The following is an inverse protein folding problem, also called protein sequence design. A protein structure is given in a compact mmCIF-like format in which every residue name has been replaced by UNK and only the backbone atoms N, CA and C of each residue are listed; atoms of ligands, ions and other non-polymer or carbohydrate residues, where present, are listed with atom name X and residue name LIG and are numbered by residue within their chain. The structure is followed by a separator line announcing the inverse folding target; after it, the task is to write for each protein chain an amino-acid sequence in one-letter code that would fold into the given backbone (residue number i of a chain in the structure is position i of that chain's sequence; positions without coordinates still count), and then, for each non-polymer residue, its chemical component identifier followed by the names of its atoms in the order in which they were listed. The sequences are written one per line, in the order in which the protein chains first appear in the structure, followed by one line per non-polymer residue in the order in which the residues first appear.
data_IF_918663999850
#
_entry.id   IF_918663999850
#
_cell.length_a   1.000
_cell.length_b   1.000
_cell.length_c   1.000
_cell.angle_alpha   90.00
_cell.angle_beta   90.00
_cell.angle_gamma   90.00
#
_symmetry.space_group_name_H-M   'P 1'
#
loop_
_entity.id
_entity.type
_entity.pdbx_description
1 polymer ?
#
# COMPACT_ATOMS: atom_id res chain seq x y z
N UNK A 1 21.42 -15.93 -28.25
CA UNK A 1 22.16 -15.20 -28.45
C UNK A 1 22.61 -13.63 -28.49
N UNK A 2 22.11 -13.38 -29.80
CA UNK A 2 22.62 -11.80 -30.62
C UNK A 2 21.77 -11.04 -29.92
N UNK A 3 20.22 -11.54 -29.43
CA UNK A 3 19.54 -10.28 -29.25
C UNK A 3 19.27 -10.03 -27.50
N UNK A 4 19.87 -10.85 -26.91
CA UNK A 4 20.30 -10.50 -25.61
C UNK A 4 21.14 -9.47 -24.88
N UNK A 5 21.91 -9.77 -26.07
CA UNK A 5 23.99 -8.93 -26.26
C UNK A 5 23.30 -7.44 -26.55
N UNK A 6 22.10 -7.23 -27.54
CA UNK A 6 21.99 -6.25 -27.83
C UNK A 6 21.17 -4.98 -27.23
N UNK A 7 19.90 -5.73 -26.43
CA UNK A 7 18.95 -5.58 -25.38
C UNK A 7 19.91 -4.99 -24.16
N UNK A 8 20.70 -5.71 -23.82
CA UNK A 8 21.54 -5.78 -23.00
C UNK A 8 22.59 -3.94 -23.09
N UNK A 9 23.05 -3.68 -24.12
CA UNK A 9 23.13 -2.20 -24.87
C UNK A 9 22.66 -1.58 -24.85
N UNK A 10 21.19 -1.73 -25.36
CA UNK A 10 20.22 -0.77 -25.34
C UNK A 10 19.49 -0.11 -23.98
N UNK A 11 19.74 -1.23 -22.68
CA UNK A 11 19.07 -1.00 -21.67
C UNK A 11 20.48 0.34 -20.80
N UNK A 12 21.43 -0.29 -21.53
CA UNK A 12 22.99 0.62 -20.94
C UNK A 12 23.11 1.83 -21.49
N UNK A 13 22.07 2.00 -22.45
CA UNK A 13 22.52 3.43 -23.83
C UNK A 13 21.30 4.65 -23.01
N UNK A 14 19.88 3.85 -22.46
CA UNK A 14 18.55 4.42 -21.93
C UNK A 14 19.25 5.10 -20.32
N UNK A 15 20.10 4.24 -19.96
CA UNK A 15 20.74 4.59 -18.26
C UNK A 15 21.31 5.74 -18.44
N UNK A 16 22.36 5.46 -19.72
CA UNK A 16 23.37 6.69 -19.69
C UNK A 16 22.85 7.98 -20.10
N UNK A 17 21.53 7.77 -20.83
CA UNK A 17 20.97 9.12 -21.26
C UNK A 17 20.56 9.97 -20.26
N UNK A 18 20.15 9.11 -18.84
CA UNK A 18 19.25 9.83 -18.12
C UNK A 18 20.81 10.12 -16.78
N UNK A 19 22.03 9.66 -16.57
CA UNK A 19 23.04 9.99 -16.25
C UNK A 19 23.22 11.20 -16.65
N UNK A 20 23.31 11.73 -18.22
CA UNK A 20 23.68 12.59 -18.75
C UNK A 20 22.74 14.03 -18.54
N UNK A 21 21.63 13.31 -17.73
CA UNK A 21 20.35 14.50 -17.97
C UNK A 21 19.64 14.53 -18.97
N UNK A 22 19.66 14.06 -19.87
CA UNK A 22 19.02 14.03 -21.69
C UNK A 22 17.85 13.71 -21.03
N UNK A 23 17.08 12.88 -20.55
CA UNK A 23 15.92 11.61 -19.59
C UNK A 23 15.85 11.64 -18.65
N UNK A 24 14.56 12.01 -17.91
CA UNK A 24 13.61 12.13 -16.69
C UNK A 24 13.96 10.21 -16.45
N UNK A 25 14.22 10.07 -15.16
CA UNK A 25 14.13 8.31 -14.06
C UNK A 25 13.29 7.64 -14.57
N UNK A 26 11.86 8.21 -14.48
CA UNK A 26 10.73 8.15 -14.87
C UNK A 26 10.40 7.45 -16.17
N UNK A 27 10.45 8.01 -17.58
CA UNK A 27 10.57 7.66 -19.09
C UNK A 27 11.99 6.97 -19.25
N UNK A 28 13.01 6.74 -18.72
CA UNK A 28 13.50 5.92 -18.78
C UNK A 28 13.54 4.34 -18.33
N UNK A 29 12.90 4.80 -17.41
CA UNK A 29 12.00 3.39 -16.05
C UNK A 29 11.10 3.08 -17.35
N UNK A 30 10.01 3.78 -17.97
CA UNK A 30 8.85 3.09 -19.11
C UNK A 30 9.84 2.25 -20.25
N UNK A 31 10.94 2.96 -20.86
CA UNK A 31 11.73 2.39 -21.58
C UNK A 31 11.99 1.08 -21.60
N UNK A 32 12.76 1.03 -20.20
CA UNK A 32 13.40 -0.48 -19.61
C UNK A 32 12.02 -1.72 -19.76
N UNK A 33 10.82 -1.15 -18.62
CA UNK A 33 10.39 -2.16 -18.52
C UNK A 33 9.22 -2.63 -19.94
N UNK A 34 9.48 -1.49 -21.47
CA UNK A 34 8.89 -2.35 -22.11
C UNK A 34 9.69 -2.97 -22.72
N UNK A 35 10.94 -2.59 -23.28
CA UNK A 35 12.16 -3.24 -23.04
C UNK A 35 12.31 -4.61 -22.36
N UNK A 36 11.82 -5.46 -21.06
CA UNK A 36 11.90 -6.40 -20.63
C UNK A 36 10.60 -6.91 -20.89
N UNK A 37 9.56 -6.14 -21.03
CA UNK A 37 8.32 -7.12 -21.71
C UNK A 37 8.40 -8.02 -23.10
N UNK A 38 9.39 -6.99 -24.13
CA UNK A 38 10.11 -7.28 -25.26
C UNK A 38 10.55 -9.06 -25.17
N UNK A 39 11.51 -8.48 -23.85
CA UNK A 39 12.45 -9.78 -23.52
C UNK A 39 11.59 -11.16 -23.08
N UNK A 40 10.42 -11.08 -22.04
CA UNK A 40 9.45 -11.94 -21.97
C UNK A 40 9.22 -12.59 -23.13
N UNK A 41 8.54 -11.53 -23.61
CA UNK A 41 7.47 -12.64 -25.10
C UNK A 41 8.40 -12.92 -26.15
N UNK A 42 9.92 -12.46 -26.06
CA UNK A 42 10.68 -13.08 -26.97
C UNK A 42 11.22 -14.45 -26.50
N UNK A 43 11.53 -14.59 -24.97
CA UNK A 43 11.66 -15.84 -24.33
C UNK A 43 10.85 -16.67 -24.11
N UNK A 44 9.49 -16.40 -24.10
CA UNK A 44 7.98 -17.04 -24.00
C UNK A 44 7.86 -18.05 -25.37
N UNK A 45 8.29 -17.23 -26.62
CA UNK A 45 8.44 -17.35 -28.28
C UNK A 45 9.41 -18.77 -28.19
N UNK A 46 10.61 -18.54 -27.35
CA UNK A 46 11.40 -19.42 -27.42
C UNK A 46 11.03 -20.68 -26.65
N UNK A 47 11.04 -20.73 -25.85
CA UNK A 47 10.22 -21.62 -24.93
C UNK A 47 9.29 -22.53 -25.56
N UNK A 48 8.25 -21.79 -25.93
CA UNK A 48 7.15 -22.43 -26.70
C UNK A 48 7.45 -23.69 -27.77
N UNK A 49 8.75 -23.06 -28.55
CA UNK A 49 9.27 -24.04 -29.47
C UNK A 49 10.30 -25.01 -28.87
N UNK A 50 10.92 -25.20 -27.37
CA UNK A 50 11.33 -25.88 -26.82
C UNK A 50 10.87 -26.83 -26.04
N UNK A 51 9.50 -26.84 -25.72
CA UNK A 51 8.74 -27.74 -25.24
C UNK A 51 8.17 -28.70 -25.64
N UNK A 52 8.19 -29.19 -27.24
CA UNK A 52 8.35 -30.00 -27.85
C UNK A 52 8.93 -31.35 -27.66
N UNK A 53 9.84 -31.04 -26.94
CA UNK A 53 11.53 -31.77 -27.18
C UNK A 53 11.88 -32.29 -25.54
N UNK A 54 10.90 -33.26 -24.77
CA UNK A 54 11.39 -33.78 -23.77
C UNK A 54 10.96 -32.97 -21.81
N UNK A 55 10.29 -34.46 -21.26
CA UNK A 55 9.82 -33.97 -19.92
C UNK A 55 10.45 -33.66 -18.89
N UNK A 56 9.79 -32.37 -18.13
CA UNK A 56 10.49 -31.86 -16.90
C UNK A 56 10.14 -32.83 -15.58
N UNK A 57 10.99 -32.82 -14.77
CA UNK A 57 11.23 -33.46 -13.62
C UNK A 57 11.37 -32.08 -12.58
N UNK A 58 10.23 -31.94 -11.31
CA UNK A 58 10.55 -30.61 -10.99
C UNK A 58 11.25 -31.18 -9.65
N UNK A 59 12.03 -30.17 -8.62
CA UNK A 59 11.52 -29.82 -7.21
C UNK A 59 12.36 -28.71 -7.24
N UNK A 60 11.85 -27.73 -6.67
CA UNK A 60 11.93 -27.11 -4.77
C UNK A 60 11.58 -25.51 -4.81
N UNK A 61 9.93 -26.01 -4.02
CA UNK A 61 9.39 -24.39 -3.44
C UNK A 61 10.48 -24.13 -2.55
N UNK A 62 10.51 -22.85 -1.67
CA UNK A 62 9.91 -21.90 -0.67
C UNK A 62 10.82 -20.88 -0.22
N UNK A 63 10.48 -19.78 -1.25
CA UNK A 63 10.85 -18.32 -0.75
C UNK A 63 9.66 -17.17 -1.62
N UNK A 64 8.74 -17.66 -2.74
CA UNK A 64 8.17 -16.62 -3.27
C UNK A 64 6.92 -16.48 -3.34
N UNK A 65 6.20 -16.72 -2.11
CA UNK A 65 4.94 -17.11 -2.05
C UNK A 65 4.56 -15.11 -1.60
N UNK A 66 5.17 -14.57 -1.32
CA UNK A 66 4.68 -12.86 -0.96
C UNK A 66 5.24 -12.25 -2.29
N UNK A 67 6.10 -12.26 -3.02
CA UNK A 67 6.34 -11.59 -4.76
C UNK A 67 5.47 -11.74 -5.67
N UNK A 68 4.84 -13.19 -5.59
CA UNK A 68 4.16 -13.67 -6.60
C UNK A 68 2.58 -12.59 -6.79
N UNK A 69 2.03 -12.23 -5.56
CA UNK A 69 0.54 -11.38 -5.26
C UNK A 69 1.10 -10.29 -6.00
N UNK A 70 1.61 -9.38 -5.64
CA UNK A 70 1.95 -8.12 -6.05
C UNK A 70 2.80 -8.08 -7.52
N UNK A 71 3.50 -8.97 -8.15
CA UNK A 71 3.88 -8.95 -9.30
C UNK A 71 2.58 -9.26 -10.12
N UNK A 72 1.83 -10.54 -9.74
CA UNK A 72 0.03 -10.59 -10.31
C UNK A 72 -0.20 -9.15 -10.42
N UNK A 73 -0.56 -8.30 -9.00
CA UNK A 73 -1.07 -6.82 -9.10
C UNK A 73 -0.52 -5.73 -10.08
N UNK A 74 0.72 -5.74 -10.27
CA UNK A 74 1.64 -5.29 -11.11
C UNK A 74 0.81 -5.49 -12.84
N UNK A 75 0.94 -7.04 -13.01
CA UNK A 75 0.72 -7.91 -14.41
C UNK A 75 -0.89 -7.00 -14.52
N UNK A 76 -1.66 -6.82 -13.43
CA UNK A 76 -3.11 -6.77 -13.98
C UNK A 76 -3.01 -5.09 -13.99
N UNK A 77 -2.22 -4.56 -13.20
CA UNK A 77 -2.78 -3.05 -13.71
C UNK A 77 -1.38 -2.69 -14.53
N UNK A 78 -0.21 -3.29 -15.56
CA UNK A 78 0.25 -3.07 -16.78
C UNK A 78 -1.10 -2.89 -17.93
N UNK A 79 -1.83 -3.64 -18.02
CA UNK A 79 -2.94 -3.48 -19.18
C UNK A 79 -3.86 -2.91 -18.62
N UNK A 80 -4.03 -1.74 -17.46
CA UNK A 80 -4.58 -1.04 -16.96
C UNK A 80 -4.45 -0.09 -17.38
N UNK A 81 -2.76 0.90 -17.60
CA UNK A 81 -1.69 1.37 -17.06
C UNK A 81 -1.71 2.10 -18.78
N UNK A 82 -1.78 0.90 -19.86
CA UNK A 82 -2.04 1.32 -21.27
C UNK A 82 -3.32 2.12 -21.73
N UNK A 83 -4.15 1.40 -21.17
CA UNK A 83 -5.66 2.30 -21.06
C UNK A 83 -5.23 3.32 -20.39
N UNK A 84 -4.58 3.74 -19.38
CA UNK A 84 -4.95 4.89 -19.18
C UNK A 84 -3.79 6.12 -19.77
N UNK A 85 -3.14 5.57 -20.19
CA UNK A 85 -1.97 6.40 -20.93
C UNK A 85 -2.96 7.02 -22.45
N UNK A 86 -3.61 6.44 -23.05
CA UNK A 86 -4.84 6.77 -24.27
C UNK A 86 -5.90 7.04 -23.66
N UNK A 87 -6.02 7.25 -22.29
CA UNK A 87 -7.58 7.55 -22.18
C UNK A 87 -6.86 9.17 -21.55
N UNK A 88 -5.80 9.64 -20.59
CA UNK A 88 -5.23 10.59 -20.15
C UNK A 88 -4.83 11.85 -21.28
N UNK A 89 -4.66 11.53 -22.91
CA UNK A 89 -4.89 12.32 -23.60
C UNK A 89 -6.58 13.01 -24.13
N UNK A 90 -7.18 12.22 -23.67
CA UNK A 90 -8.81 12.73 -23.87
C UNK A 90 -9.29 13.13 -22.50
N UNK A 91 -9.29 12.78 -21.20
CA UNK A 91 -9.45 13.44 -20.14
C UNK A 91 -9.22 14.51 -19.00
N UNK A 92 -8.15 15.08 -19.98
CA UNK A 92 -7.72 16.79 -19.74
C UNK A 92 -9.12 17.75 -19.76
N UNK A 93 -10.65 16.96 -19.89
CA UNK A 93 -11.44 17.78 -19.41
C UNK A 93 -12.22 17.44 -18.11
N UNK A 94 -12.23 16.39 -17.46
CA UNK A 94 -13.15 16.20 -16.43
C UNK A 94 -12.61 16.69 -14.54
N UNK A 95 -11.78 17.27 -14.88
CA UNK A 95 -11.82 18.34 -13.42
C UNK A 95 -13.23 18.58 -12.60
N UNK A 96 -14.55 17.96 -12.63
CA UNK A 96 -15.72 18.31 -11.70
C UNK A 96 -16.44 17.00 -11.12
N UNK A 97 -15.96 15.75 -10.39
CA UNK A 97 -16.56 14.50 -10.21
C UNK A 97 -17.69 14.91 -9.75
N UNK A 98 -18.15 15.74 -9.53
CA UNK A 98 -19.45 16.28 -8.74
C UNK A 98 -20.91 16.88 -9.90
N UNK A 99 -20.28 17.12 -11.39
CA UNK A 99 -21.40 17.38 -12.13
C UNK A 99 -22.02 16.61 -12.72
N UNK A 100 -22.64 15.24 -12.57
CA UNK A 100 -23.26 14.60 -13.93
C UNK A 100 -24.05 13.49 -12.89
N UNK A 101 -24.47 14.00 -11.30
CA UNK A 101 -25.17 12.80 -10.89
C UNK A 101 -26.85 13.64 -10.25
N UNK A 102 -27.45 14.60 -11.12
CA UNK A 102 -28.54 15.44 -10.58
C UNK A 102 -28.64 15.47 -9.77
N UNK A 103 -29.92 15.70 -9.02
CA UNK A 103 -30.30 16.49 -7.80
C UNK A 103 -30.10 15.41 -6.80
N UNK A 104 -29.61 15.85 -5.34
CA UNK A 104 -29.19 14.75 -4.24
C UNK A 104 -30.04 16.14 -3.25
N UNK A 105 -30.39 14.78 -2.27
CA UNK A 105 -30.34 14.90 -0.89
C UNK A 105 -29.77 14.31 0.14
N UNK A 106 -29.76 15.77 1.46
CA UNK A 106 -28.63 14.94 2.34
C UNK A 106 -29.24 14.61 3.57
N UNK A 107 -29.05 13.85 4.10
CA UNK A 107 -29.87 12.73 5.55
C UNK A 107 -29.01 12.77 6.64
N UNK A 108 -29.05 13.26 7.54
CA UNK A 108 -28.27 13.07 8.95
C UNK A 108 -29.41 12.19 9.71
N UNK A 109 -28.26 10.65 10.13
CA UNK A 109 -29.22 9.91 10.67
C UNK A 109 -27.76 9.42 11.70
N UNK A 110 -28.39 8.76 12.93
CA UNK A 110 -27.61 7.98 14.09
C UNK A 110 -28.39 6.96 14.21
N UNK A 111 -27.51 5.81 13.88
CA UNK A 111 -27.64 4.48 14.83
C UNK A 111 -26.98 4.13 15.53
N UNK A 112 -27.68 3.96 16.30
CA UNK A 112 -27.23 3.66 18.37
C UNK A 112 -27.44 2.38 18.88
N UNK A 113 -26.77 1.74 19.25
CA UNK A 113 -26.67 0.11 20.25
C UNK A 113 -26.35 0.34 21.61
N UNK A 114 -27.03 0.32 22.62
CA UNK A 114 -27.00 0.48 23.68
C UNK A 114 -26.36 -1.04 24.58
N UNK A 115 -25.29 -0.74 25.49
CA UNK A 115 -24.68 -2.37 25.61
C UNK A 115 -23.96 -3.40 24.69
N UNK A 116 -23.37 -2.70 23.58
CA UNK A 116 -22.54 -3.67 22.94
C UNK A 116 -21.32 -4.29 22.92
N UNK A 117 -21.56 -5.42 22.96
CA UNK A 117 -20.79 -6.46 23.07
C UNK A 117 -20.35 -7.24 21.96
N UNK A 118 -18.83 -7.27 21.31
CA UNK A 118 -19.08 -7.64 19.94
C UNK A 118 -17.32 -7.65 20.17
N UNK A 119 -16.20 -8.44 19.51
CA UNK A 119 -15.08 -8.73 19.12
C UNK A 119 -14.19 -8.21 17.93
N UNK A 120 -14.95 -8.36 16.72
CA UNK A 120 -14.96 -7.89 15.19
C UNK A 120 -15.90 -6.47 14.70
N UNK A 121 -15.14 -5.85 14.00
CA UNK A 121 -15.82 -4.73 13.70
C UNK A 121 -15.49 -4.87 11.86
N UNK A 122 -16.70 -4.61 11.40
CA UNK A 122 -16.66 -4.41 9.62
C UNK A 122 -17.79 -3.83 9.26
N UNK A 123 -16.57 -2.65 8.76
CA UNK A 123 -17.15 -1.53 8.30
C UNK A 123 -17.20 -1.64 6.01
N UNK A 124 -17.95 -1.45 5.50
CA UNK A 124 -17.89 -1.76 4.12
C UNK A 124 -19.06 -0.30 3.51
N UNK A 125 -18.42 0.87 3.53
CA UNK A 125 -18.79 1.84 2.55
C UNK A 125 -18.03 2.19 1.30
N UNK A 126 -18.95 2.04 0.38
CA UNK A 126 -18.68 2.14 -1.38
C UNK A 126 -18.04 3.45 -1.49
N UNK A 127 -18.81 4.91 -1.00
CA UNK A 127 -18.05 6.12 -1.26
C UNK A 127 -18.69 6.62 0.15
N UNK A 128 -17.54 7.72 0.43
CA UNK A 128 -17.65 8.79 1.61
C UNK A 128 -16.44 9.07 2.29
N UNK A 129 -16.35 8.58 3.75
CA UNK A 129 -15.71 8.50 4.75
C UNK A 129 -15.84 7.38 6.09
N UNK A 130 -14.96 6.65 6.29
CA UNK A 130 -15.15 5.78 7.49
C UNK A 130 -13.98 6.19 8.91
N UNK A 131 -14.11 6.58 9.64
CA UNK A 131 -14.04 6.98 10.99
C UNK A 131 -14.15 6.60 11.94
N UNK A 132 -12.93 5.80 12.50
CA UNK A 132 -13.48 4.82 13.90
C UNK A 132 -12.58 5.48 14.73
N UNK A 133 -13.75 5.81 16.04
CA UNK A 133 -13.31 6.75 16.91
C UNK A 133 -13.75 5.87 18.22
N UNK A 134 -12.70 5.50 19.24
CA UNK A 134 -13.13 4.92 20.59
C UNK A 134 -13.58 5.66 21.26
N UNK A 135 -14.39 5.65 22.19
CA UNK A 135 -14.97 6.38 23.44
C UNK A 135 -15.26 5.60 24.60
N UNK A 136 -15.29 6.08 25.79
CA UNK A 136 -15.50 5.56 27.17
C UNK A 136 -16.79 5.17 27.36
N UNK A 137 -17.80 5.51 26.09
CA UNK A 137 -19.21 4.69 26.37
C UNK A 137 -19.26 3.34 25.84
N UNK A 138 -20.03 2.32 26.61
CA UNK A 138 -20.45 0.98 26.06
C UNK A 138 -20.89 0.87 25.16
N UNK A 139 -21.53 2.07 24.47
CA UNK A 139 -22.52 1.78 23.64
C UNK A 139 -21.75 2.40 22.01
N UNK A 140 -22.54 1.84 21.09
CA UNK A 140 -22.14 1.45 19.82
C UNK A 140 -22.82 3.07 19.05
N UNK A 141 -22.36 3.86 18.39
CA UNK A 141 -22.63 4.78 17.86
C UNK A 141 -22.20 5.36 16.58
N UNK A 142 -22.83 5.32 15.18
CA UNK A 142 -22.76 5.64 13.89
C UNK A 142 -23.56 6.93 13.82
N UNK A 143 -22.42 7.93 13.64
CA UNK A 143 -23.58 9.11 12.98
C UNK A 143 -22.69 9.34 11.49
N UNK A 144 -23.83 9.39 11.11
CA UNK A 144 -23.84 9.32 9.01
C UNK A 144 -24.50 10.89 8.69
N UNK A 145 -23.54 10.97 7.95
CA UNK A 145 -24.01 12.04 6.50
C UNK A 145 -23.90 11.09 5.57
N UNK A 146 -25.21 11.19 4.78
CA UNK A 146 -25.68 10.93 3.44
C UNK A 146 -26.07 11.61 2.34
N UNK A 147 -25.38 11.78 1.22
CA UNK A 147 -25.76 12.27 0.27
C UNK A 147 -26.38 11.13 -0.96
N UNK A 148 -27.48 11.33 -0.89
CA UNK A 148 -28.57 10.81 -1.76
C UNK A 148 -28.97 11.32 -3.31
N UNK A 149 -27.91 10.72 -3.92
CA UNK A 149 -28.40 11.08 -5.41
C UNK A 149 -29.42 10.45 -6.65
N UNK A 150 -30.04 11.02 -7.60
CA UNK A 150 -31.03 11.31 -8.64
C UNK A 150 -32.52 11.03 -7.58
N UNK A 151 -32.65 11.52 -6.72
CA UNK A 151 -33.44 11.90 -5.19
C UNK A 151 -33.80 13.46 -5.48
N UNK A 152 -35.52 13.62 -5.10
CA UNK A 152 -36.01 14.98 -5.33
C UNK A 152 -36.92 15.37 -3.98
N UNK A 153 -36.93 13.90 -3.31
CA UNK A 153 -37.88 14.02 -2.17
C UNK A 153 -36.95 13.47 -1.12
N UNK A 154 -36.91 14.57 0.07
CA UNK A 154 -36.52 14.19 1.37
C UNK A 154 -36.93 13.10 1.94
N UNK A 155 -38.46 12.87 1.96
CA UNK A 155 -38.85 11.77 2.44
C UNK A 155 -38.35 10.20 1.78
N UNK A 156 -38.49 10.36 0.78
CA UNK A 156 -38.29 9.19 0.10
C UNK A 156 -37.01 8.98 -0.23
N UNK A 157 -35.84 9.87 0.41
CA UNK A 157 -34.16 9.52 0.30
C UNK A 157 -34.29 8.79 1.55
N UNK A 158 -34.79 9.62 2.94
CA UNK A 158 -34.82 9.26 4.15
C UNK A 158 -35.44 7.55 4.13
N UNK A 159 -35.81 6.97 3.51
CA UNK A 159 -36.83 5.86 4.05
C UNK A 159 -35.34 4.76 3.00
N UNK A 160 -35.04 5.46 1.58
CA UNK A 160 -33.67 4.89 0.76
C UNK A 160 -32.70 4.41 1.46
N UNK A 161 -32.30 6.01 2.14
CA UNK A 161 -31.29 5.17 2.68
C UNK A 161 -31.28 4.37 4.37
N UNK A 162 -32.44 4.14 4.96
CA UNK A 162 -32.41 3.41 6.22
C UNK A 162 -33.13 2.01 5.52
N UNK A 163 -33.32 1.39 4.27
CA UNK A 163 -33.53 0.71 3.89
C UNK A 163 -32.46 -0.09 3.21
N UNK A 164 -31.22 0.72 2.65
CA UNK A 164 -30.25 0.21 2.13
C UNK A 164 -28.85 -0.03 2.68
N UNK A 165 -28.63 0.95 3.81
CA UNK A 165 -27.63 1.20 4.65
C UNK A 165 -27.86 -0.23 6.24
N UNK A 166 -26.89 -0.89 5.80
CA UNK A 166 -27.42 -2.04 7.10
C UNK A 166 -26.52 -1.64 8.28
N UNK A 167 -26.65 -1.81 9.04
CA UNK A 167 -26.58 -1.81 10.74
C UNK A 167 -26.86 -2.88 11.30
N UNK A 168 -25.81 -3.97 11.44
CA UNK A 168 -26.34 -4.78 12.27
C UNK A 168 -25.34 -5.60 13.40
N UNK A 169 -25.40 -5.47 14.70
CA UNK A 169 -24.89 -6.00 15.24
C UNK A 169 -25.28 -7.65 15.94
N UNK A 170 -24.56 -8.59 16.44
CA UNK A 170 -24.88 -9.71 17.14
C UNK A 170 -23.53 -10.13 18.03
N UNK A 171 -23.63 -11.00 18.98
CA UNK A 171 -22.56 -11.21 20.49
C UNK A 171 -20.74 -11.31 19.56
N UNK A 172 -20.84 -11.54 18.27
CA UNK A 172 -19.59 -11.70 17.85
C UNK A 172 -19.27 -10.45 17.10
N UNK A 173 -20.03 -9.46 16.69
CA UNK A 173 -19.16 -8.73 15.43
C UNK A 173 -20.71 -7.92 15.25
N UNK A 174 -19.75 -6.94 14.96
CA UNK A 174 -20.89 -5.27 14.23
C UNK A 174 -20.58 -5.03 13.05
N UNK A 175 -21.56 -5.37 11.96
CA UNK A 175 -21.45 -4.95 10.77
C UNK A 175 -22.18 -3.43 10.39
N UNK A 176 -21.33 -2.55 9.79
CA UNK A 176 -21.50 -1.73 9.32
C UNK A 176 -21.86 -1.39 7.60
N UNK A 177 -22.74 -1.42 6.77
CA UNK A 177 -22.35 -1.71 5.35
C UNK A 177 -23.54 -0.52 4.33
N UNK A 178 -22.94 0.38 3.90
CA UNK A 178 -23.24 1.07 2.75
C UNK A 178 -22.76 1.21 1.07
N UNK A 179 -23.33 0.07 0.53
CA UNK A 179 -22.51 -0.51 -0.34
C UNK A 179 -22.91 -0.04 -1.80
N UNK A 180 -23.79 1.23 -1.75
CA UNK A 180 -24.94 1.15 -3.07
C UNK A 180 -23.81 2.52 -3.68
N UNK A 181 -23.57 2.63 -5.08
CA UNK A 181 -22.80 3.88 -5.59
C UNK A 181 -23.12 4.79 -5.72
N UNK A 182 -24.70 4.78 -5.83
CA UNK A 182 -25.52 6.04 -5.93
C UNK A 182 -25.47 6.84 -4.93
N UNK A 183 -25.29 6.76 -3.61
CA UNK A 183 -25.13 7.43 -2.44
C UNK A 183 -23.26 7.55 -1.66
N UNK A 184 -23.22 8.66 -1.30
CA UNK A 184 -22.03 8.86 -0.93
C UNK A 184 -22.28 8.76 0.90
N UNK A 185 -21.98 8.16 1.57
CA UNK A 185 -21.94 8.32 3.57
C UNK A 185 -20.47 8.57 4.29
N UNK A 186 -20.91 9.80 4.84
CA UNK A 186 -19.58 10.10 5.80
C UNK A 186 -19.96 9.43 7.37
N UNK A 187 -19.34 8.51 7.88
CA UNK A 187 -19.80 7.72 8.96
C UNK A 187 -18.53 8.30 10.05
N UNK A 188 -18.75 8.30 11.09
CA UNK A 188 -17.95 8.60 12.23
C UNK A 188 -18.67 7.52 13.49
N UNK A 189 -17.93 6.48 13.43
CA UNK A 189 -18.37 5.16 13.85
C UNK A 189 -17.39 5.28 15.50
N UNK A 190 -18.30 5.83 16.90
CA UNK A 190 -17.80 5.62 18.22
C UNK A 190 -18.01 3.84 18.44
N UNK A 191 -17.29 3.52 18.97
CA UNK A 191 -16.89 2.41 19.63
C UNK A 191 -16.19 2.19 20.98
N UNK A 192 -16.77 1.31 21.95
CA UNK A 192 -16.28 1.48 23.13
C UNK A 192 -15.09 1.31 23.09
N UNK A 193 -13.96 1.75 24.13
CA UNK A 193 -12.71 1.76 23.77
C UNK A 193 -12.43 -0.20 24.92
N UNK A 194 -12.09 -0.76 23.82
CA UNK A 194 -11.51 -2.32 23.90
C UNK A 194 -10.50 -2.66 23.08
N UNK A 195 -10.03 -3.91 23.41
CA UNK A 195 -9.35 -4.30 22.47
C UNK A 195 -9.99 -5.83 21.52
N UNK A 196 -10.20 -5.19 20.48
CA UNK A 196 -10.75 -6.66 19.30
C UNK A 196 -10.02 -7.55 18.55
N UNK A 197 -10.46 -8.64 18.59
CA UNK A 197 -10.15 -9.56 17.66
C UNK A 197 -9.76 -8.97 16.05
N UNK A 198 -10.81 -8.25 15.54
CA UNK A 198 -10.88 -8.17 14.23
C UNK A 198 -11.18 -6.81 14.15
N UNK A 199 -10.69 -5.93 13.00
CA UNK A 199 -11.32 -5.00 12.13
C UNK A 199 -11.04 -4.89 10.64
N UNK A 200 -12.09 -4.33 10.29
CA UNK A 200 -12.14 -5.03 9.01
C UNK A 200 -12.45 -3.53 8.27
N UNK A 201 -12.34 -3.46 7.27
CA UNK A 201 -12.75 -1.72 6.79
C UNK A 201 -12.73 -1.96 5.28
N UNK A 202 -13.65 -1.77 4.65
CA UNK A 202 -13.94 -1.72 3.09
C UNK A 202 -14.41 -0.57 2.37
N UNK A 203 -13.90 0.25 1.04
CA UNK A 203 -13.99 1.39 0.86
C UNK A 203 -13.93 1.35 -0.54
N UNK A 204 -14.55 1.70 -1.28
CA UNK A 204 -13.94 1.91 -3.15
C UNK A 204 -13.65 3.52 -3.30
N UNK A 205 -14.46 4.36 -2.52
CA UNK A 205 -13.89 5.40 -2.54
C UNK A 205 -13.95 6.96 -1.42
N UNK A 206 -12.78 6.86 -0.79
CA UNK A 206 -13.12 7.83 0.51
C UNK A 206 -12.16 7.29 1.37
N UNK A 207 -11.44 8.78 2.41
CA UNK A 207 -10.40 8.17 3.47
C UNK A 207 -11.02 7.10 4.45
N UNK A 208 -10.19 6.56 5.24
CA UNK A 208 -10.28 5.21 6.17
C UNK A 208 -9.39 6.28 7.44
N UNK A 209 -10.16 6.68 8.63
CA UNK A 209 -9.47 7.34 9.72
C UNK A 209 -9.12 6.35 10.93
N UNK A 210 -9.22 6.99 11.91
CA UNK A 210 -9.09 5.75 13.12
C UNK A 210 -7.65 6.24 14.06
N UNK A 211 -8.00 6.52 15.05
CA UNK A 211 -7.37 6.53 16.64
C UNK A 211 -7.29 5.85 17.64
N UNK A 212 -6.48 5.57 18.30
CA UNK A 212 -6.42 4.94 19.75
C UNK A 212 -6.76 3.18 19.91
N UNK A 213 -6.81 2.78 18.44
CA UNK A 213 -7.52 1.14 18.17
C UNK A 213 -6.26 0.15 18.98
N UNK A 214 -6.85 -0.54 19.42
CA UNK A 214 -6.20 -1.57 20.04
C UNK A 214 -7.10 -3.26 19.67
N UNK A 215 -6.43 -3.70 18.58
CA UNK A 215 -6.61 -5.05 18.16
C UNK A 215 -5.68 -6.32 17.94
N UNK A 216 -6.22 -7.32 18.00
CA UNK A 216 -5.36 -8.72 17.09
C UNK A 216 -4.89 -8.04 15.75
N UNK A 217 -6.07 -8.26 14.59
CA UNK A 217 -5.64 -8.10 13.69
C UNK A 217 -6.28 -6.61 13.04
N UNK A 218 -5.84 -6.39 12.01
CA UNK A 218 -6.67 -4.90 11.36
C UNK A 218 -6.46 -4.79 9.82
N UNK A 219 -7.56 -4.91 8.92
CA UNK A 219 -7.69 -4.52 7.75
C UNK A 219 -8.34 -3.67 7.10
N UNK A 220 -7.51 -2.31 6.71
CA UNK A 220 -8.36 -1.39 5.93
C UNK A 220 -8.10 -1.32 4.36
N UNK A 221 -9.29 -1.21 3.54
CA UNK A 221 -8.75 -1.23 2.07
C UNK A 221 -9.57 -0.52 1.48
N UNK A 222 -9.19 0.59 0.53
CA UNK A 222 -9.74 1.45 -0.22
C UNK A 222 -9.45 1.49 -1.76
N UNK A 223 -10.26 1.80 -2.53
CA UNK A 223 -9.52 2.00 -4.11
C UNK A 223 -9.13 3.31 -4.37
N UNK A 224 -9.66 4.28 -3.74
CA UNK A 224 -9.38 5.57 -4.03
C UNK A 224 -9.69 6.29 -2.64
N UNK A 225 -8.48 6.72 -2.14
CA UNK A 225 -8.57 7.87 -0.69
C UNK A 225 -7.35 7.03 0.04
N UNK A 226 -7.27 7.84 1.27
CA UNK A 226 -5.82 7.60 2.05
C UNK A 226 -6.71 6.83 3.05
N UNK A 227 -5.32 6.46 3.65
CA UNK A 227 -5.80 5.67 5.02
C UNK A 227 -4.54 6.14 6.32
N UNK A 228 -5.63 6.69 7.07
CA UNK A 228 -4.69 7.53 7.78
C UNK A 228 -5.02 6.66 9.70
N UNK A 229 -3.92 6.08 9.97
CA UNK A 229 -4.01 5.52 11.42
C UNK A 229 -2.85 6.45 12.49
N UNK A 230 -3.52 6.56 13.95
CA UNK A 230 -2.40 6.98 14.58
C UNK A 230 -2.79 6.54 16.18
N UNK A 231 -1.81 5.99 16.91
CA UNK A 231 -1.81 5.76 18.31
C UNK A 231 -2.27 4.27 17.89
N UNK A 232 -2.07 3.47 16.60
CA UNK A 232 -2.77 1.75 17.28
C UNK A 232 -1.36 0.75 17.77
N UNK A 233 -2.52 -0.45 18.17
CA UNK A 233 -1.63 -1.48 18.55
C UNK A 233 -2.29 -2.61 18.68
N UNK A 234 -1.22 -3.70 18.24
CA UNK A 234 -1.92 -5.40 18.21
C UNK A 234 -1.14 -6.21 17.31
N UNK A 235 -1.31 -6.95 16.73
CA UNK A 235 -0.16 -8.30 16.43
C UNK A 235 -0.67 -7.63 14.80
N UNK A 236 -1.07 -7.86 13.97
CA UNK A 236 -1.20 -8.14 12.82
C UNK A 236 -1.79 -6.61 11.86
N UNK A 237 -1.37 -5.65 10.83
CA UNK A 237 -1.97 -4.38 10.22
C UNK A 237 -1.55 -4.73 8.55
N UNK A 238 -2.74 -4.82 7.66
CA UNK A 238 -2.91 -5.19 6.49
C UNK A 238 -3.85 -3.70 5.93
N UNK A 239 -2.62 -2.97 5.01
CA UNK A 239 -3.33 -1.63 4.76
C UNK A 239 -2.93 -1.56 3.41
N UNK A 240 -4.50 -1.34 2.18
CA UNK A 240 -4.19 -1.55 0.54
C UNK A 240 -5.09 -0.24 0.48
N UNK A 241 -3.97 0.05 -0.99
CA UNK A 241 -4.98 1.04 -1.50
C UNK A 241 -4.56 1.27 -2.70
N UNK A 242 -5.65 1.90 -3.82
CA UNK A 242 -4.91 1.77 -5.49
C UNK A 242 -4.10 3.01 -5.63
N UNK A 243 -5.25 4.28 -4.69
CA UNK A 243 -4.41 5.69 -5.14
C UNK A 243 -4.83 6.46 -3.94
N UNK A 244 -3.75 6.56 -3.21
CA UNK A 244 -3.51 7.00 -1.75
C UNK A 244 -2.64 6.88 -0.97
N UNK A 245 -2.17 7.48 -0.13
CA UNK A 245 -1.19 7.70 0.90
C UNK A 245 -1.63 6.52 2.31
N UNK A 246 -1.05 6.18 2.51
CA UNK A 246 -0.72 5.25 3.58
C UNK A 246 -0.12 5.81 5.03
N UNK A 247 -0.39 6.46 5.87
CA UNK A 247 -0.07 7.04 7.13
C UNK A 247 -0.62 6.19 8.83
N UNK A 248 0.74 6.12 8.96
CA UNK A 248 0.15 4.81 10.40
C UNK A 248 1.70 5.64 11.40
N UNK A 249 0.89 6.46 12.37
CA UNK A 249 1.84 6.74 12.85
C UNK A 249 1.87 6.52 14.42
N UNK A 250 2.91 6.42 15.17
CA UNK A 250 2.73 5.94 16.82
C UNK A 250 2.23 5.00 16.80
N UNK A 251 2.70 3.88 16.37
CA UNK A 251 1.85 2.34 16.01
C UNK A 251 2.67 1.66 17.46
N UNK A 252 2.43 0.46 18.03
CA UNK A 252 3.37 -0.98 18.62
C UNK A 252 2.33 -1.99 17.77
N UNK A 253 2.92 -2.70 16.60
CA UNK A 253 2.57 -3.59 16.04
C UNK A 253 3.80 -5.07 15.63
N UNK A 254 3.23 -6.10 15.51
CA UNK A 254 4.18 -7.30 15.47
C UNK A 254 4.49 -7.18 14.30
N UNK A 255 3.43 -7.02 13.04
CA UNK A 255 3.78 -6.80 11.67
C UNK A 255 2.63 -5.92 11.03
N UNK A 256 3.03 -5.36 10.12
CA UNK A 256 2.65 -4.21 9.55
C UNK A 256 2.80 -4.46 7.57
N UNK A 257 1.69 -4.53 6.98
CA UNK A 257 1.66 -4.97 5.42
C UNK A 257 1.23 -3.65 5.10
N UNK A 258 1.71 -2.67 4.34
CA UNK A 258 1.23 -1.31 3.60
C UNK A 258 1.49 -1.39 2.10
N UNK A 259 0.53 -1.30 1.25
CA UNK A 259 0.33 -1.22 -0.23
C UNK A 259 -0.07 -0.82 -0.66
N UNK A 260 0.12 0.13 -1.73
CA UNK A 260 -0.10 1.35 -2.48
C UNK A 260 -0.03 1.37 -4.11
N UNK A 261 -0.52 1.42 -4.84
CA UNK A 261 -0.24 1.64 -6.52
C UNK A 261 0.21 3.48 -6.57
N UNK A 262 -0.10 4.04 -5.92
CA UNK A 262 -0.28 5.39 -6.24
C UNK A 262 0.02 6.23 -4.93
N UNK A 263 1.16 6.14 -4.35
CA UNK A 263 1.17 7.19 -2.75
C UNK A 263 2.04 6.72 -1.96
N UNK A 264 2.18 7.64 -1.12
CA UNK A 264 3.52 7.48 0.10
C UNK A 264 2.86 6.38 0.93
N UNK A 265 3.91 5.91 1.16
CA UNK A 265 3.89 5.24 2.77
C UNK A 265 4.35 5.91 4.10
N UNK A 266 3.76 6.04 5.24
CA UNK A 266 4.29 6.43 6.09
C UNK A 266 4.25 5.47 7.46
N UNK A 267 5.74 4.89 7.67
CA UNK A 267 5.09 3.61 9.26
C UNK A 267 5.90 4.60 9.77
N UNK A 268 5.37 4.69 10.74
CA UNK A 268 6.37 4.99 12.53
C UNK A 268 5.64 4.80 13.52
N UNK A 269 6.46 4.32 14.53
CA UNK A 269 6.50 3.78 15.99
C UNK A 269 7.03 2.57 16.54
N UNK A 270 6.81 1.16 16.50
CA UNK A 270 7.65 0.30 17.58
C UNK A 270 7.00 -0.90 16.28
N UNK A 271 7.64 -1.76 15.33
CA UNK A 271 7.24 -3.04 14.85
C UNK A 271 8.58 -3.87 14.88
N UNK A 272 8.17 -5.07 14.89
CA UNK A 272 8.65 -6.05 14.66
C UNK A 272 9.29 -6.75 13.35
N UNK A 273 8.21 -5.95 12.86
CA UNK A 273 8.16 -6.73 10.95
C UNK A 273 7.80 -5.48 9.72
N UNK A 274 7.82 -5.13 9.16
CA UNK A 274 7.28 -4.06 7.97
C UNK A 274 7.62 -4.39 6.45
N UNK A 275 6.21 -4.78 6.06
CA UNK A 275 6.53 -4.96 4.51
C UNK A 275 5.83 -3.58 4.19
N UNK A 276 6.52 -2.88 3.50
CA UNK A 276 6.09 -1.58 2.52
C UNK A 276 5.88 -1.57 0.87
N UNK A 277 4.99 -1.55 0.37
CA UNK A 277 5.08 -1.45 -1.20
C UNK A 277 4.50 -0.45 -1.62
N UNK A 278 5.21 0.49 -2.98
CA UNK A 278 4.27 1.23 -3.37
C UNK A 278 4.77 1.00 -4.87
N UNK A 279 4.14 1.46 -5.78
CA UNK A 279 4.38 1.36 -7.61
C UNK A 279 4.75 2.88 -7.88
N UNK A 280 4.30 3.91 -7.43
CA UNK A 280 4.33 5.59 -7.42
C UNK A 280 4.17 6.16 -6.17
N UNK A 281 5.36 6.49 -5.57
CA UNK A 281 5.51 7.16 -4.02
C UNK A 281 6.53 6.68 -2.73
N UNK A 282 6.74 7.66 -2.26
CA UNK A 282 7.72 7.86 -1.23
C UNK A 282 7.31 6.50 -0.27
N UNK A 283 8.51 5.92 -0.01
CA UNK A 283 8.14 5.12 1.41
C UNK A 283 9.16 5.50 2.37
N UNK A 284 8.58 5.37 3.92
CA UNK A 284 9.11 6.42 5.14
C UNK A 284 8.91 5.34 6.27
N UNK A 285 9.81 4.76 6.61
CA UNK A 285 9.77 4.33 7.69
C UNK A 285 10.44 4.55 8.99
N UNK A 286 9.82 5.28 10.32
CA UNK A 286 10.68 5.75 11.45
C UNK A 286 10.41 4.36 12.48
N UNK A 287 11.75 3.93 12.68
CA UNK A 287 11.77 2.38 13.55
C UNK A 287 12.31 3.01 15.00
N UNK A 288 11.17 3.11 16.43
CA UNK A 288 11.21 3.79 17.57
C UNK A 288 11.64 1.96 18.17
N UNK A 289 12.74 2.16 18.82
CA UNK A 289 13.35 1.07 19.67
C UNK A 289 14.66 0.40 18.85
N UNK A 290 15.50 -0.42 19.39
CA UNK A 290 16.43 -1.18 18.93
C UNK A 290 15.93 -2.45 18.54
N UNK A 291 14.82 -2.52 18.72
CA UNK A 291 14.03 -4.24 18.28
C UNK A 291 13.27 -4.36 16.92
N UNK A 292 13.38 -5.26 16.07
CA UNK A 292 12.82 -5.41 14.57
C UNK A 292 13.49 -6.79 14.26
N UNK A 293 13.20 -7.77 13.30
CA UNK A 293 13.08 -8.83 13.04
C UNK A 293 13.52 -8.27 11.49
N UNK A 294 12.91 -7.30 10.90
CA UNK A 294 12.68 -7.57 9.19
C UNK A 294 11.73 -6.00 9.04
N UNK A 295 13.18 -5.29 7.99
CA UNK A 295 11.74 -4.13 6.89
C UNK A 295 12.47 -4.19 5.25
N UNK A 296 10.63 -5.14 4.88
CA UNK A 296 10.86 -4.54 3.23
C UNK A 296 10.38 -3.50 2.50
N UNK A 297 10.92 -2.96 2.23
CA UNK A 297 10.36 -1.42 1.50
C UNK A 297 10.94 -1.57 0.19
N UNK A 298 9.97 -1.41 -0.59
CA UNK A 298 9.71 -1.43 -2.44
C UNK A 298 9.14 -0.35 -3.03
N UNK A 299 9.40 0.01 -3.62
CA UNK A 299 9.08 1.25 -4.45
C UNK A 299 9.24 1.13 -6.06
N UNK A 300 8.57 1.93 -7.03
CA UNK A 300 9.28 1.45 -8.59
C UNK A 300 9.87 2.85 -8.79
N UNK A 301 8.69 4.07 -8.28
CA UNK A 301 9.51 5.51 -8.87
C UNK A 301 10.16 6.43 -7.18
N UNK A 302 9.38 5.79 -6.51
CA UNK A 302 9.28 6.94 -5.11
C UNK A 302 10.50 6.50 -4.50
N UNK A 303 10.92 7.42 -3.36
CA UNK A 303 12.34 7.34 -2.74
C UNK A 303 11.85 6.39 -1.57
N UNK A 304 12.95 6.01 -1.18
CA UNK A 304 12.85 4.80 0.53
C UNK A 304 13.73 5.54 1.45
N UNK A 305 13.16 5.95 2.32
CA UNK A 305 13.75 6.26 4.01
C UNK A 305 13.67 6.02 4.63
N UNK A 306 14.75 5.23 5.34
CA UNK A 306 14.17 4.65 6.90
C UNK A 306 15.49 5.44 8.13
N UNK A 307 14.70 5.74 8.78
CA UNK A 307 15.16 6.08 10.04
C UNK A 307 15.33 4.90 11.33
N UNK A 308 16.34 5.02 12.19
CA UNK A 308 16.83 3.85 12.76
C UNK A 308 17.13 4.56 14.47
N UNK A 309 16.86 3.94 15.08
CA UNK A 309 17.60 4.50 16.72
C UNK A 309 19.07 4.11 16.75
N UNK A 310 19.73 5.26 17.27
CA UNK A 310 21.10 4.92 17.54
C UNK A 310 21.91 3.45 18.09
N UNK A 311 22.31 2.41 17.41
CA UNK A 311 23.18 1.96 18.75
C UNK A 311 22.18 0.13 17.80
N UNK A 312 21.10 0.36 16.93
CA UNK A 312 20.73 -0.37 16.09
C UNK A 312 21.59 -1.52 15.47
N UNK A 313 21.61 -2.79 15.53
CA UNK A 313 22.23 -4.05 14.93
C UNK A 313 21.61 -4.22 13.51
N UNK A 314 22.27 -3.92 12.44
CA UNK A 314 21.26 -4.18 11.15
C UNK A 314 22.12 -4.30 10.22
N UNK A 315 21.48 -5.37 9.42
CA UNK A 315 22.22 -6.36 7.73
C UNK A 315 21.38 -5.88 6.93
N UNK A 316 21.66 -5.08 6.17
CA UNK A 316 21.42 -4.24 4.82
C UNK A 316 21.67 -4.48 3.87
N UNK A 317 20.44 -4.61 2.49
CA UNK A 317 20.96 -4.91 1.02
C UNK A 317 19.52 -3.83 0.66
N UNK A 318 20.52 -2.90 0.10
CA UNK A 318 19.70 -1.98 -1.26
C UNK A 318 19.77 -1.79 -2.58
N UNK A 319 19.26 -2.05 -3.03
CA UNK A 319 18.92 -2.43 -4.73
C UNK A 319 18.57 -0.99 -5.38
N UNK A 320 18.70 -0.46 -6.22
CA UNK A 320 18.48 0.81 -7.21
C UNK A 320 18.60 0.51 -8.73
N UNK A 321 18.32 0.86 -10.16
CA UNK A 321 18.50 1.02 -11.01
C UNK A 321 19.55 2.19 -11.54
N UNK A 322 18.56 3.27 -11.27
CA UNK A 322 19.05 4.58 -11.36
C UNK A 322 19.68 5.12 -10.22
N UNK A 323 18.36 5.58 -9.19
CA UNK A 323 19.05 6.32 -8.20
C UNK A 323 19.77 6.31 -6.96
N UNK A 324 20.07 6.86 -5.82
CA UNK A 324 21.28 6.46 -5.39
C UNK A 324 21.24 6.25 -4.32
N UNK A 325 22.12 5.68 -3.07
CA UNK A 325 22.16 4.49 -2.24
C UNK A 325 23.04 5.27 -1.00
N UNK A 326 22.36 5.46 -0.23
CA UNK A 326 22.64 6.19 0.87
C UNK A 326 22.83 5.76 2.30
N UNK A 327 23.85 5.33 2.94
CA UNK A 327 23.86 4.69 4.36
C UNK A 327 24.86 4.99 5.15
N UNK A 328 24.23 6.21 6.55
CA UNK A 328 24.94 6.67 7.52
C UNK A 328 24.31 6.56 9.07
N UNK A 329 25.09 4.92 9.13
CA UNK A 329 24.82 4.45 10.48
C UNK A 329 26.61 4.34 10.62
N UNK A 330 26.20 4.34 12.26
CA UNK A 330 27.77 4.44 13.16
C UNK A 330 28.22 2.86 12.59
N UNK A 331 29.34 2.83 12.63
CA UNK A 331 30.12 1.51 12.78
C UNK A 331 29.08 0.55 11.13
N UNK A 332 29.12 0.69 10.19
CA UNK A 332 29.08 0.57 8.96
C UNK A 332 29.78 -0.42 8.50
N UNK A 333 29.86 -1.52 7.82
CA UNK A 333 30.72 -2.17 7.20
C UNK A 333 30.32 -2.44 6.24
N UNK A 334 30.56 -2.19 5.03
CA UNK A 334 30.26 -2.59 3.60
C UNK A 334 30.88 -3.53 3.15
N UNK A 335 29.99 -4.73 2.79
CA UNK A 335 29.92 -6.18 2.28
C UNK A 335 30.34 -6.29 1.12
N UNK A 336 29.51 -5.41 0.10
CA UNK A 336 29.33 -5.61 -1.09
C UNK A 336 29.50 -4.27 -1.77
N UNK A 337 29.83 -3.40 -2.55
CA UNK A 337 29.17 -2.66 -3.36
C UNK A 337 29.20 -2.33 -5.15
N UNK A 338 28.31 -2.78 -5.54
CA UNK A 338 28.46 -2.77 -7.12
C UNK A 338 27.68 -1.28 -7.34
N UNK A 339 28.71 -0.52 -8.54
CA UNK A 339 27.97 0.77 -9.01
C UNK A 339 27.85 0.56 -10.49
N UNK A 340 27.18 -0.62 -11.11
CA UNK A 340 27.15 -1.38 -12.59
C UNK A 340 25.93 0.19 -13.14
N UNK A 341 26.04 0.77 -14.43
CA UNK A 341 25.34 1.62 -15.37
C UNK A 341 24.11 0.75 -15.04
N UNK A 342 23.44 -0.73 -15.18
CA UNK A 342 22.68 -1.02 -14.91
C UNK A 342 21.82 -0.99 -14.06
N UNK A 343 22.44 -1.43 -12.67
CA UNK A 343 21.71 -1.65 -11.17
C UNK A 343 22.79 -1.51 -10.34
N UNK A 344 22.92 -0.80 -9.45
CA UNK A 344 23.25 -0.30 -7.85
C UNK A 344 22.80 -1.22 -6.73
N UNK A 345 23.74 -1.97 -5.79
CA UNK A 345 23.46 -2.79 -5.07
C UNK A 345 24.54 -2.27 -4.23
N UNK A 346 24.00 -2.40 -2.82
CA UNK A 346 24.55 -1.96 -1.33
C UNK A 346 24.38 -2.72 -0.42
N UNK A 347 25.56 -4.01 -0.04
CA UNK A 347 25.11 -5.11 0.73
C UNK A 347 26.13 -3.89 2.21
N UNK A 348 25.51 -4.24 3.21
CA UNK A 348 26.40 -3.63 4.64
C UNK A 348 25.40 -4.66 5.98
N UNK A 349 26.61 -4.19 6.85
CA UNK A 349 25.97 -4.60 8.15
C UNK A 349 26.79 -3.51 9.04
N UNK A 350 26.54 -3.69 10.49
CA UNK A 350 27.03 -2.59 11.76
C UNK A 350 27.85 -3.79 12.38
N UNK A 351 28.76 -3.14 13.04
CA UNK A 351 30.02 -3.85 13.88
C UNK A 351 29.29 -4.49 15.24
N UNK A 352 27.93 -3.82 15.49
CA UNK A 352 27.66 -4.03 17.19
C UNK A 352 26.69 -5.55 17.21
N UNK A 353 27.31 -6.46 17.37
CA UNK A 353 26.52 -7.68 17.81
C UNK A 353 25.74 -8.25 19.04
N UNK A 354 25.13 -7.11 19.59
CA UNK A 354 24.04 -6.77 20.30
C UNK A 354 22.84 -7.33 19.80
N UNK A 355 22.39 -8.79 19.99
CA UNK A 355 20.91 -9.16 19.50
C UNK A 355 19.95 -8.32 19.72
N UNK A 356 18.79 -8.52 19.06
CA UNK A 356 18.18 -9.01 17.56
C UNK A 356 18.78 -8.08 16.60
N UNK A 357 19.48 -8.40 15.45
CA UNK A 357 20.01 -8.22 14.41
C UNK A 357 18.47 -7.62 13.32
N UNK A 358 18.72 -6.46 12.83
CA UNK A 358 17.57 -6.30 11.95
C UNK A 358 17.90 -6.50 10.40
N UNK A 359 17.18 -6.64 9.61
CA UNK A 359 17.29 -7.37 8.08
C UNK A 359 16.64 -6.36 7.95
N UNK A 360 17.43 -5.25 6.63
CA UNK A 360 16.55 -4.93 5.72
C UNK A 360 16.67 -4.86 4.17
N UNK A 361 15.74 -4.88 3.85
CA UNK A 361 15.53 -5.02 2.23
C UNK A 361 14.45 -3.79 1.79
N UNK A 362 15.53 -3.04 0.97
CA UNK A 362 14.93 -1.92 0.50
C UNK A 362 15.72 -1.78 -1.31
N UNK A 363 14.52 -1.61 -2.09
CA UNK A 363 14.13 -2.01 -3.56
C UNK A 363 14.18 -0.48 -4.32
N UNK A 364 13.63 0.25 -4.95
CA UNK A 364 13.75 1.33 -5.33
C UNK A 364 14.36 1.36 -7.13
N UNK A 365 13.50 1.73 -8.26
CA UNK A 365 14.27 1.61 -9.68
C UNK A 365 14.69 2.71 -10.20
N UNK A 366 13.71 3.85 -9.67
CA UNK A 366 14.58 5.45 -10.06
C UNK A 366 14.99 6.23 -9.20
N UNK A 367 14.33 6.10 -7.60
CA UNK A 367 14.68 6.95 -6.30
C UNK A 367 15.21 6.58 -5.66
N UNK A 368 16.43 7.18 -5.03
CA UNK A 368 17.09 7.43 -4.04
C UNK A 368 16.52 6.13 -2.66
N UNK A 369 17.44 5.52 -2.26
CA UNK A 369 16.96 4.71 -1.09
C UNK A 369 18.37 5.59 -0.17
N UNK A 370 17.80 6.15 1.45
CA UNK A 370 18.35 6.67 2.51
C UNK A 370 18.25 5.89 3.73
N UNK A 371 19.35 5.85 4.13
CA UNK A 371 18.98 4.99 5.57
C UNK A 371 20.04 5.67 6.90
N UNK A 372 19.49 6.56 7.82
CA UNK A 372 20.09 7.07 8.89
C UNK A 372 19.71 6.33 10.14
#
# INVERSE_FOLDING_TARGET
MKVGKNMQEEKKRILQLVQEGQLSADAAFALLLELEKAEEESVQKEKDLVHELVPVTNQEESYEKTHASFQEKIHFSKEKIMDFIDNTIKKMKETDLDFNFGTSEEISHIFQQNEAFFKEINIEIANGKANIIPWDQQDLRVECRARIYRIKDRGEAKETFLRDVLFSINEDSFLFAAKQKWMKVEADIYVPKKQYDRIFVRMFNGPISGKDLQFEKIKAKTANGTIQLQRISGEKAEFETANGGITVEQARLDKIEAETLNGAIVADGFFNKIDAQSFTGDISCDLQGQTGDYIHAKTITGKVYMSLESETAVNGELKSNIGSLQVNLPGIEIVEEKKEVIQKVLLFKTVHFAAPVLHIFADTKTGTISIN
#
